data_IF_853596547316
#
_entry.id   IF_853596547316
#
_cell.length_a   1.000
_cell.length_b   1.000
_cell.length_c   1.000
_cell.angle_alpha   90.00
_cell.angle_beta   90.00
_cell.angle_gamma   90.00
#
_symmetry.space_group_name_H-M   'P 1'
#
loop_
_entity.id
_entity.type
_entity.pdbx_description
1 polymer ?
#
# COMPACT_ATOMS: atom_id res chain seq x y z
N UNK A 1 -0.39 -21.40 -2.42
CA UNK A 1 0.75 -21.48 -1.83
C UNK A 1 0.76 -22.41 -3.01
N UNK A 2 1.61 -22.63 -4.12
CA UNK A 2 1.11 -23.19 -4.79
C UNK A 2 2.58 -23.60 -5.73
N UNK A 3 3.50 -23.69 -4.79
CA UNK A 3 4.66 -23.43 -5.63
C UNK A 3 5.27 -25.26 -4.54
N UNK A 4 5.66 -26.26 -5.31
CA UNK A 4 6.11 -27.56 -4.34
C UNK A 4 7.67 -28.21 -5.18
N UNK A 5 8.29 -27.99 -4.16
CA UNK A 5 9.61 -27.87 -3.78
C UNK A 5 9.66 -29.97 -3.13
N UNK A 6 10.34 -30.88 -3.94
CA UNK A 6 10.67 -32.17 -3.66
C UNK A 6 12.37 -32.15 -3.73
N UNK A 7 12.90 -33.24 -2.95
CA UNK A 7 14.33 -33.60 -2.85
C UNK A 7 13.84 -35.33 -3.11
N UNK A 8 14.76 -36.09 -4.35
CA UNK A 8 14.62 -37.15 -4.89
C UNK A 8 16.64 -37.57 -4.49
N UNK A 9 17.03 -39.02 -4.60
CA UNK A 9 18.32 -39.13 -4.97
C UNK A 9 18.97 -39.32 -6.50
N UNK A 10 17.82 -39.81 -7.36
CA UNK A 10 18.03 -39.53 -8.80
C UNK A 10 17.33 -38.94 -9.11
N UNK A 11 17.92 -38.89 -10.65
CA UNK A 11 16.89 -38.13 -11.98
C UNK A 11 15.59 -39.27 -12.05
N UNK A 12 15.78 -40.28 -12.34
CA UNK A 12 14.74 -41.41 -12.42
C UNK A 12 13.12 -41.63 -11.31
N UNK A 13 13.77 -41.31 -10.17
CA UNK A 13 13.11 -40.71 -9.31
C UNK A 13 11.90 -39.75 -9.06
N UNK A 14 12.94 -38.63 -9.31
CA UNK A 14 12.78 -37.28 -9.69
C UNK A 14 11.22 -37.04 -10.51
N UNK A 15 11.62 -37.93 -11.68
CA UNK A 15 10.60 -38.32 -12.82
C UNK A 15 9.33 -38.98 -12.69
N UNK A 16 9.51 -40.15 -11.77
CA UNK A 16 8.25 -41.32 -11.73
C UNK A 16 7.38 -40.08 -10.11
N UNK A 17 8.39 -39.26 -9.66
CA UNK A 17 7.32 -38.08 -8.48
C UNK A 17 6.89 -37.01 -9.55
N UNK A 18 7.34 -36.41 -10.30
CA UNK A 18 6.47 -35.53 -10.91
C UNK A 18 5.17 -36.14 -11.75
N UNK A 19 5.56 -37.37 -12.66
CA UNK A 19 4.24 -38.10 -13.12
C UNK A 19 3.27 -38.22 -12.10
N UNK A 20 4.22 -39.08 -11.02
CA UNK A 20 2.72 -39.42 -10.05
C UNK A 20 2.13 -38.25 -9.15
N UNK A 21 2.51 -37.29 -8.99
CA UNK A 21 1.93 -35.94 -8.56
C UNK A 21 1.05 -35.19 -9.83
N UNK A 22 1.64 -34.97 -10.68
CA UNK A 22 0.15 -34.34 -12.08
C UNK A 22 -0.45 -35.52 -11.96
N UNK A 23 -0.44 -36.73 -11.88
CA UNK A 23 -1.38 -38.02 -11.92
C UNK A 23 -2.59 -37.76 -10.42
N UNK A 24 -2.53 -37.24 -9.61
CA UNK A 24 -2.99 -36.92 -8.22
C UNK A 24 -3.47 -35.00 -8.11
N UNK A 25 -2.83 -34.40 -9.18
CA UNK A 25 -3.25 -33.10 -9.34
C UNK A 25 -4.59 -33.41 -10.46
N UNK A 26 -4.27 -33.58 -11.11
CA UNK A 26 -5.29 -34.72 -12.66
C UNK A 26 -6.62 -34.81 -11.81
N UNK A 27 -6.57 -35.55 -10.50
CA UNK A 27 -7.93 -36.42 -10.08
C UNK A 27 -8.45 -35.08 -9.51
N UNK A 28 -7.84 -33.77 -9.20
CA UNK A 28 -8.61 -32.67 -8.52
C UNK A 28 -8.63 -31.59 -9.54
N UNK A 29 -8.78 -31.97 -11.01
CA UNK A 29 -8.69 -30.76 -11.95
C UNK A 29 -7.61 -29.77 -12.01
N UNK A 30 -6.18 -30.28 -11.75
CA UNK A 30 -4.62 -29.69 -11.73
C UNK A 30 -3.93 -30.25 -12.30
N UNK A 31 -3.30 -29.19 -13.02
CA UNK A 31 -1.44 -29.91 -13.67
C UNK A 31 -0.67 -29.28 -13.22
N UNK A 32 0.33 -30.00 -13.52
CA UNK A 32 1.98 -28.81 -12.88
C UNK A 32 2.17 -28.29 -14.31
N UNK A 33 2.61 -26.91 -13.94
CA UNK A 33 3.01 -26.20 -15.36
C UNK A 33 4.39 -26.67 -15.67
N UNK A 34 4.35 -27.56 -17.13
CA UNK A 34 5.43 -28.10 -17.76
C UNK A 34 6.49 -27.19 -17.78
N UNK A 35 6.42 -26.17 -18.63
CA UNK A 35 7.38 -24.85 -18.80
C UNK A 35 7.95 -24.00 -17.15
N UNK A 36 7.34 -24.48 -16.14
CA UNK A 36 8.09 -24.02 -14.90
C UNK A 36 8.66 -25.25 -14.38
N UNK A 37 8.79 -26.59 -14.40
CA UNK A 37 8.86 -27.53 -13.91
C UNK A 37 10.10 -27.79 -13.76
N UNK A 38 11.36 -28.05 -13.16
CA UNK A 38 12.50 -28.38 -13.13
C UNK A 38 12.99 -29.07 -12.42
N UNK A 39 13.86 -30.36 -12.93
CA UNK A 39 14.38 -30.92 -12.37
C UNK A 39 16.02 -30.66 -11.90
N UNK A 40 16.35 -30.29 -10.76
CA UNK A 40 17.86 -29.70 -10.17
C UNK A 40 18.50 -30.51 -9.99
N UNK A 41 20.00 -30.31 -10.28
CA UNK A 41 21.02 -31.53 -8.97
C UNK A 41 21.14 -30.36 -8.06
N UNK A 42 21.78 -31.31 -7.18
CA UNK A 42 22.10 -30.29 -5.38
C UNK A 42 22.54 -29.44 -5.76
N UNK A 43 23.40 -28.88 -6.73
CA UNK A 43 24.39 -27.86 -7.48
C UNK A 43 23.35 -26.67 -7.87
N UNK A 44 22.76 -27.01 -8.73
CA UNK A 44 21.70 -26.22 -9.86
C UNK A 44 20.64 -25.44 -8.59
N UNK A 45 19.99 -26.67 -7.84
CA UNK A 45 18.77 -26.04 -6.61
C UNK A 45 19.22 -24.98 -5.65
N UNK A 46 21.09 -25.19 -5.43
CA UNK A 46 21.54 -24.33 -4.00
C UNK A 46 21.98 -22.91 -4.93
N UNK A 47 21.80 -23.01 -6.27
CA UNK A 47 22.17 -21.77 -6.99
C UNK A 47 20.94 -21.01 -7.08
N UNK A 48 19.80 -21.64 -7.68
CA UNK A 48 18.52 -21.37 -7.92
C UNK A 48 17.89 -20.62 -7.10
N UNK A 49 17.54 -21.51 -5.30
CA UNK A 49 17.44 -20.77 -4.68
C UNK A 49 17.96 -20.06 -3.56
N UNK A 50 19.49 -19.98 -3.89
CA UNK A 50 20.16 -18.67 -3.50
C UNK A 50 20.51 -18.98 -2.21
N UNK A 51 20.44 -20.33 -1.80
CA UNK A 51 20.78 -20.64 -0.13
C UNK A 51 21.81 -19.68 0.71
N UNK A 52 22.66 -19.47 -0.07
CA UNK A 52 23.80 -18.38 0.63
C UNK A 52 23.29 -17.12 0.84
N UNK A 53 22.69 -16.54 -0.05
CA UNK A 53 21.64 -15.17 -0.04
C UNK A 53 21.16 -15.39 0.75
N UNK A 54 20.08 -16.42 1.19
CA UNK A 54 19.17 -16.13 2.32
C UNK A 54 19.94 -16.12 3.44
N UNK A 55 21.00 -17.31 3.32
CA UNK A 55 21.85 -16.86 5.00
C UNK A 55 22.62 -16.30 5.47
N UNK A 56 22.56 -14.90 4.58
CA UNK A 56 23.21 -13.65 4.53
C UNK A 56 22.16 -12.87 5.06
N UNK A 57 21.19 -12.29 4.40
CA UNK A 57 20.13 -12.17 5.08
C UNK A 57 19.67 -12.13 6.09
N UNK A 58 19.82 -13.48 6.72
CA UNK A 58 19.08 -14.03 7.96
C UNK A 58 20.24 -13.64 9.25
N UNK A 59 21.86 -13.99 8.45
CA UNK A 59 22.78 -12.83 9.67
C UNK A 59 22.65 -11.45 9.36
N UNK A 60 22.55 -10.91 8.46
CA UNK A 60 22.13 -9.36 9.15
C UNK A 60 21.37 -8.60 9.45
N UNK A 61 19.83 -9.72 9.11
CA UNK A 61 18.83 -9.47 10.03
C UNK A 61 18.87 -9.18 11.14
N UNK A 62 19.54 -10.86 11.65
CA UNK A 62 19.87 -11.29 13.02
C UNK A 62 20.68 -9.95 13.66
N UNK A 63 21.81 -9.47 13.04
CA UNK A 63 22.43 -8.34 13.59
C UNK A 63 21.86 -7.24 14.07
N UNK A 64 21.16 -6.61 13.23
CA UNK A 64 20.23 -5.30 13.04
C UNK A 64 19.58 -5.55 13.86
N UNK A 65 18.80 -6.61 14.28
CA UNK A 65 17.74 -6.86 15.49
C UNK A 65 18.07 -7.17 16.91
N UNK A 66 19.56 -7.23 17.09
CA UNK A 66 20.30 -7.61 17.93
C UNK A 66 20.46 -5.51 18.92
N UNK A 67 20.41 -4.91 17.94
CA UNK A 67 20.94 -3.48 17.93
C UNK A 67 20.13 -2.65 18.63
N UNK A 68 20.28 -1.89 19.82
CA UNK A 68 19.38 -0.90 20.06
C UNK A 68 18.32 -0.53 19.00
N UNK A 69 17.18 0.09 18.83
CA UNK A 69 16.57 1.34 17.77
C UNK A 69 17.19 2.26 17.85
N UNK A 70 17.10 2.97 16.76
CA UNK A 70 18.03 4.11 16.52
C UNK A 70 19.64 3.93 16.56
N UNK A 71 20.27 2.81 17.27
CA UNK A 71 21.67 2.97 17.60
C UNK A 71 22.51 3.33 15.58
N UNK A 72 23.77 4.45 16.02
CA UNK A 72 24.04 5.12 14.79
C UNK A 72 25.23 3.59 14.36
N UNK A 73 25.03 2.45 14.60
CA UNK A 73 25.65 1.31 14.23
C UNK A 73 24.81 0.11 12.87
N UNK A 74 23.29 0.79 13.56
CA UNK A 74 22.34 -0.33 12.68
C UNK A 74 22.84 0.76 11.37
N UNK A 75 22.37 2.58 11.42
CA UNK A 75 22.67 3.18 10.15
C UNK A 75 23.73 3.25 9.67
N UNK A 76 25.00 2.79 9.87
CA UNK A 76 25.96 2.25 9.12
C UNK A 76 25.96 1.28 8.26
N UNK A 77 25.45 -0.23 9.32
CA UNK A 77 25.69 -1.46 8.82
C UNK A 77 24.37 -1.47 7.39
N UNK A 78 23.43 -0.59 7.67
CA UNK A 78 21.88 -0.31 6.79
C UNK A 78 22.41 0.15 5.20
N UNK A 79 23.40 1.39 5.68
CA UNK A 79 24.16 2.23 4.25
C UNK A 79 24.79 1.29 3.45
N UNK A 80 25.35 0.34 4.38
CA UNK A 80 27.09 -0.06 4.11
C UNK A 80 25.88 -1.35 2.86
N UNK A 81 24.82 -2.01 3.10
CA UNK A 81 23.96 -2.83 3.06
C UNK A 81 23.21 -2.32 1.80
N UNK A 82 22.56 -1.08 1.70
CA UNK A 82 21.95 -0.64 0.82
C UNK A 82 22.87 -0.47 -0.59
N UNK A 83 24.34 0.13 -0.36
CA UNK A 83 24.99 0.62 -1.34
C UNK A 83 25.76 -0.74 -1.92
N UNK A 84 25.56 -1.96 -0.93
CA UNK A 84 26.25 -2.80 -2.04
C UNK A 84 25.00 -3.98 -2.34
N UNK A 85 23.54 -3.57 -2.11
CA UNK A 85 22.53 -4.24 -2.77
C UNK A 85 22.00 -3.41 -4.40
N UNK A 86 22.64 -1.95 -4.42
CA UNK A 86 22.74 -0.86 -5.52
C UNK A 86 23.71 -1.72 -6.13
N UNK A 87 24.72 -1.75 -6.06
CA UNK A 87 26.11 -2.59 -6.99
C UNK A 87 25.56 -3.61 -7.48
N UNK A 88 24.68 -4.64 -6.53
CA UNK A 88 24.43 -5.91 -7.36
C UNK A 88 24.07 -5.95 -7.78
N UNK A 89 22.79 -5.12 -8.08
CA UNK A 89 21.71 -4.63 -8.84
C UNK A 89 21.99 -4.18 -10.05
N UNK A 90 22.79 -3.32 -10.00
CA UNK A 90 23.46 -2.69 -11.45
C UNK A 90 24.48 -3.52 -12.34
N UNK A 91 25.04 -4.85 -11.46
CA UNK A 91 25.85 -6.30 -12.15
C UNK A 91 24.72 -7.12 -12.81
N UNK A 92 23.45 -7.42 -12.78
CA UNK A 92 22.29 -7.96 -12.88
C UNK A 92 22.16 -9.30 -11.89
N UNK A 93 22.84 -9.13 -10.44
CA UNK A 93 23.02 -10.31 -9.72
C UNK A 93 21.80 -10.76 -9.57
N UNK A 94 20.51 -10.14 -9.46
CA UNK A 94 18.96 -10.62 -9.56
C UNK A 94 18.29 -11.46 -10.46
N UNK A 95 19.10 -11.42 -11.91
CA UNK A 95 18.36 -12.36 -12.97
C UNK A 95 18.00 -13.02 -12.75
N UNK A 96 18.88 -14.43 -12.09
CA UNK A 96 18.96 -15.61 -11.88
C UNK A 96 17.81 -15.99 -11.11
N UNK A 97 17.64 -17.13 -11.21
CA UNK A 97 16.78 -17.90 -9.67
C UNK A 97 15.83 -17.41 -8.99
N UNK A 98 15.86 -17.58 -7.95
CA UNK A 98 15.17 -16.52 -6.99
C UNK A 98 15.80 -15.61 -6.39
N UNK A 99 17.27 -14.92 -7.63
CA UNK A 99 17.36 -13.46 -7.15
C UNK A 99 16.11 -11.97 -7.32
N UNK A 100 14.83 -12.46 -7.52
CA UNK A 100 13.94 -11.32 -7.55
C UNK A 100 13.46 -11.53 -5.56
N UNK A 101 13.26 -12.85 -5.42
CA UNK A 101 13.11 -12.88 -3.96
C UNK A 101 14.35 -12.59 -3.04
N UNK A 102 15.15 -12.60 -3.35
CA UNK A 102 15.92 -11.83 -2.77
C UNK A 102 16.35 -10.67 -2.47
N UNK A 103 15.83 -9.88 -3.75
CA UNK A 103 15.84 -8.40 -3.89
C UNK A 103 14.89 -7.92 -3.02
N UNK A 104 13.41 -8.82 -3.20
CA UNK A 104 12.27 -8.50 -2.66
C UNK A 104 12.60 -8.55 -0.74
N UNK A 105 13.12 -9.64 -0.33
CA UNK A 105 13.42 -9.66 1.32
C UNK A 105 14.67 -8.72 1.68
N UNK A 106 15.52 -8.23 0.62
CA UNK A 106 16.14 -6.88 1.04
C UNK A 106 15.53 -5.44 1.02
N UNK A 107 14.71 -5.54 0.51
CA UNK A 107 13.98 -4.54 0.53
C UNK A 107 12.86 -4.35 1.76
N UNK A 108 12.24 -5.46 1.75
CA UNK A 108 11.74 -5.98 3.08
C UNK A 108 12.76 -5.47 4.41
N UNK A 109 13.89 -5.75 4.50
CA UNK A 109 14.87 -5.52 5.83
C UNK A 109 14.60 -4.01 5.82
N UNK A 110 15.26 -3.16 4.63
CA UNK A 110 14.86 -1.79 4.60
C UNK A 110 13.72 -0.91 5.12
N UNK A 111 12.78 -1.53 4.90
CA UNK A 111 11.49 -1.43 5.44
C UNK A 111 11.22 -1.75 6.57
N UNK A 112 11.75 -2.42 7.06
CA UNK A 112 11.85 -3.03 8.53
C UNK A 112 12.44 -1.95 9.36
N UNK A 113 13.21 -1.43 8.99
CA UNK A 113 14.49 -0.35 9.59
C UNK A 113 14.42 0.90 8.92
N UNK A 114 12.69 1.59 8.34
CA UNK A 114 12.42 2.39 7.74
C UNK A 114 13.88 2.93 6.98
N UNK A 115 14.78 2.70 6.45
CA UNK A 115 15.95 2.98 5.66
C UNK A 115 15.37 3.20 4.42
N UNK A 116 15.81 4.18 3.99
CA UNK A 116 15.14 4.45 2.17
C UNK A 116 16.26 3.31 0.78
N UNK A 117 15.59 3.26 -0.03
CA UNK A 117 16.21 2.46 -1.05
C UNK A 117 16.98 3.54 -1.58
N UNK A 118 18.14 3.49 -2.14
CA UNK A 118 18.76 3.82 -3.10
C UNK A 118 18.00 4.22 -4.30
N UNK A 119 17.98 5.87 -4.62
CA UNK A 119 16.89 6.64 -5.68
C UNK A 119 16.73 5.97 -7.26
N UNK A 120 18.32 5.27 -7.26
CA UNK A 120 18.20 4.34 -8.98
C UNK A 120 17.82 3.37 -8.74
N UNK A 121 17.69 2.37 -7.61
CA UNK A 121 17.17 1.10 -7.08
C UNK A 121 15.74 1.45 -7.11
N UNK A 122 15.48 2.27 -6.53
CA UNK A 122 13.75 2.15 -6.49
C UNK A 122 12.94 2.78 -7.89
N UNK A 123 13.70 3.56 -8.54
CA UNK A 123 13.67 3.87 -9.94
C UNK A 123 13.88 2.47 -11.03
N UNK A 124 14.30 1.76 -10.88
CA UNK A 124 14.61 0.80 -11.48
C UNK A 124 13.85 -0.83 -10.89
N UNK A 125 13.47 -0.93 -9.84
CA UNK A 125 12.55 -1.36 -9.52
C UNK A 125 11.19 -1.12 -9.63
N UNK A 126 10.95 -0.09 -9.85
CA UNK A 126 9.50 0.54 -10.02
C UNK A 126 9.10 0.26 -11.54
N UNK A 127 10.14 0.53 -12.11
CA UNK A 127 10.49 0.10 -13.81
C UNK A 127 10.11 -1.25 -13.87
N UNK A 128 10.98 -1.84 -13.76
CA UNK A 128 11.00 -3.07 -14.45
C UNK A 128 10.98 -4.50 -13.16
N UNK A 129 10.17 -4.39 -12.14
CA UNK A 129 10.01 -5.11 -11.47
C UNK A 129 8.57 -5.21 -10.76
N UNK A 130 7.35 -5.55 -11.93
CA UNK A 130 5.90 -5.42 -11.20
C UNK A 130 5.90 -6.23 -9.57
N UNK A 131 6.34 -7.22 -9.86
CA UNK A 131 6.30 -8.10 -8.20
C UNK A 131 6.53 -7.51 -7.16
N UNK A 132 7.96 -6.23 -7.43
CA UNK A 132 8.36 -5.78 -6.51
C UNK A 132 8.24 -3.98 -6.12
N UNK A 133 7.04 -3.67 -6.95
CA UNK A 133 6.63 -2.20 -7.02
C UNK A 133 5.99 -2.20 -5.38
N UNK A 134 5.09 -3.15 -5.02
CA UNK A 134 4.23 -2.37 -3.74
C UNK A 134 5.20 -2.45 -2.82
N UNK A 135 6.16 -3.26 -2.63
CA UNK A 135 7.81 -3.37 -2.14
C UNK A 135 8.58 -2.38 -2.08
N UNK A 136 8.81 -1.40 -2.86
CA UNK A 136 9.52 -0.26 -2.78
C UNK A 136 8.42 0.91 -3.09
N UNK A 137 6.99 0.89 -3.58
CA UNK A 137 6.56 2.00 -2.76
C UNK A 137 6.28 1.92 -1.43
N UNK A 138 5.90 0.52 -0.72
CA UNK A 138 6.04 0.71 0.88
C UNK A 138 7.32 1.26 1.47
N UNK A 139 8.33 1.32 1.19
CA UNK A 139 9.51 2.03 1.58
C UNK A 139 9.65 3.35 1.26
N UNK A 140 8.84 3.90 0.12
CA UNK A 140 8.74 5.35 -0.36
C UNK A 140 7.79 5.70 1.30
N UNK A 141 6.64 5.36 0.89
CA UNK A 141 5.76 5.78 2.21
C UNK A 141 6.38 5.50 3.75
N UNK A 142 7.04 4.61 3.84
CA UNK A 142 7.65 4.90 5.47
C UNK A 142 8.41 5.55 5.60
N UNK A 143 9.54 5.76 5.05
CA UNK A 143 10.94 6.70 4.87
C UNK A 143 9.75 8.31 4.38
N UNK A 144 9.51 8.53 3.68
CA UNK A 144 8.68 9.80 3.33
C UNK A 144 8.94 9.87 1.59
N UNK A 145 7.33 10.62 0.69
CA UNK A 145 7.89 10.81 -0.69
C UNK A 145 8.34 11.54 -0.57
N UNK A 146 9.26 11.64 -1.97
CA UNK A 146 10.08 13.22 -2.54
C UNK A 146 9.83 13.24 -3.91
N UNK A 147 10.35 14.36 -4.22
CA UNK A 147 10.07 14.42 -5.53
C UNK A 147 11.26 12.97 -6.52
N UNK A 148 11.82 12.57 -6.15
CA UNK A 148 12.55 11.53 -6.67
C UNK A 148 11.90 10.66 -7.05
N UNK A 149 11.64 9.89 -6.04
CA UNK A 149 10.32 9.11 -5.66
C UNK A 149 8.53 9.12 -6.64
N UNK A 150 8.44 10.62 -6.32
CA UNK A 150 7.15 11.19 -7.46
C UNK A 150 7.51 10.54 -9.12
N UNK A 151 8.72 11.33 -9.35
CA UNK A 151 9.54 11.60 -10.84
C UNK A 151 9.12 10.09 -11.33
N UNK A 152 9.56 9.03 -10.79
CA UNK A 152 10.02 7.84 -11.30
C UNK A 152 8.63 7.31 -11.43
N UNK A 153 7.99 7.62 -10.22
CA UNK A 153 6.40 6.93 -10.28
C UNK A 153 5.85 7.61 -12.05
N UNK A 154 5.81 8.69 -11.75
CA UNK A 154 5.46 9.19 -12.87
C UNK A 154 5.50 9.21 -14.08
N UNK A 155 7.30 9.05 -13.87
CA UNK A 155 7.92 8.71 -15.66
C UNK A 155 7.32 7.52 -16.12
N UNK A 156 7.26 6.03 -15.27
CA UNK A 156 6.64 4.33 -16.12
C UNK A 156 5.13 5.17 -16.26
N UNK A 157 4.21 5.76 -15.93
CA UNK A 157 3.26 6.20 -16.34
C UNK A 157 3.45 6.63 -17.62
N UNK A 158 3.82 8.03 -17.98
CA UNK A 158 4.14 8.53 -19.26
C UNK A 158 4.35 7.94 -20.29
N UNK A 159 5.86 7.21 -19.95
CA UNK A 159 6.40 6.28 -20.58
C UNK A 159 5.62 4.91 -21.30
N UNK A 160 3.94 4.76 -20.74
CA UNK A 160 3.31 3.27 -20.94
C UNK A 160 3.86 2.08 -20.65
N UNK A 161 5.16 2.36 -19.24
CA UNK A 161 5.47 0.87 -19.07
C UNK A 161 4.80 0.33 -18.10
N UNK A 162 3.66 0.88 -17.47
CA UNK A 162 2.86 0.29 -16.50
C UNK A 162 1.37 1.08 -16.81
N UNK A 163 0.40 -0.50 -17.69
CA UNK A 163 -0.43 -0.48 -17.92
C UNK A 163 -1.74 -1.22 -17.08
N UNK A 164 -1.65 -1.54 -16.05
CA UNK A 164 -2.04 -2.39 -15.56
C UNK A 164 -3.03 -1.67 -13.83
N UNK A 165 -4.19 -1.82 -13.55
CA UNK A 165 -4.69 -0.70 -12.43
C UNK A 165 -4.78 -1.70 -11.57
N UNK A 166 -4.10 -2.84 -10.99
CA UNK A 166 -3.18 -3.15 -9.48
C UNK A 166 -2.01 -2.21 -9.68
N UNK A 167 -1.41 -1.97 -10.40
CA UNK A 167 -0.39 -0.78 -10.02
C UNK A 167 -1.04 0.41 -9.53
N UNK A 168 -1.75 0.97 -10.26
CA UNK A 168 -2.36 2.12 -9.82
C UNK A 168 -3.34 2.01 -8.35
N UNK A 169 -3.79 1.37 -8.18
CA UNK A 169 -4.67 0.78 -6.87
C UNK A 169 -3.29 0.21 -6.18
N UNK A 170 -2.36 -0.21 -5.79
CA UNK A 170 -1.07 0.01 -4.93
C UNK A 170 -0.61 0.84 -4.90
N UNK A 171 -0.49 2.00 -5.86
CA UNK A 171 -0.19 3.50 -5.50
C UNK A 171 -0.73 4.25 -4.77
N UNK A 172 -1.68 4.39 -5.17
CA UNK A 172 -3.35 5.17 -4.08
C UNK A 172 -3.01 4.93 -2.90
N UNK A 173 -3.09 3.56 -2.17
CA UNK A 173 -2.54 2.74 -1.28
C UNK A 173 -1.57 3.30 -0.33
N UNK A 174 -0.87 3.07 -1.28
CA UNK A 174 0.43 3.61 -0.42
C UNK A 174 0.62 5.15 -0.29
N UNK A 175 0.28 6.27 -1.42
CA UNK A 175 0.83 7.59 -1.11
C UNK A 175 -0.51 7.30 -0.02
N UNK A 176 -1.56 6.94 0.19
CA UNK A 176 -2.76 7.46 0.78
C UNK A 176 -1.93 6.97 2.38
N UNK A 177 -1.31 6.05 2.64
CA UNK A 177 -0.90 5.88 4.07
C UNK A 177 0.58 6.14 4.46
N UNK A 178 1.37 7.10 3.03
CA UNK A 178 2.89 7.67 2.99
C UNK A 178 2.69 8.39 4.11
N UNK A 179 3.96 8.81 4.58
CA UNK A 179 4.61 9.82 4.93
C UNK A 179 5.34 11.21 3.64
N UNK A 180 4.91 12.33 3.24
CA UNK A 180 4.92 13.21 2.65
C UNK A 180 6.72 13.50 3.14
N UNK A 181 7.24 14.35 1.77
CA UNK A 181 8.14 15.23 2.34
C UNK A 181 7.77 16.19 2.16
N UNK A 182 7.73 17.44 2.63
CA UNK A 182 7.17 18.45 2.33
C UNK A 182 8.25 19.94 1.80
N UNK A 183 8.35 20.14 0.73
CA UNK A 183 9.88 20.59 0.40
C UNK A 183 9.10 21.49 -0.66
N UNK A 184 7.94 21.95 -0.57
CA UNK A 184 7.40 22.81 -1.98
C UNK A 184 7.07 22.16 -3.07
N UNK A 185 7.47 20.74 -3.83
CA UNK A 185 7.22 20.14 -5.29
C UNK A 185 6.12 19.00 -5.04
N UNK A 186 5.94 18.86 -3.76
CA UNK A 186 4.83 17.59 -3.24
C UNK A 186 3.42 17.76 -4.12
N UNK A 187 3.01 19.09 -3.92
CA UNK A 187 1.40 19.22 -4.72
C UNK A 187 1.50 19.51 -6.20
N UNK A 188 2.91 19.73 -6.67
CA UNK A 188 2.89 19.67 -8.29
C UNK A 188 2.68 18.01 -9.16
N UNK A 189 3.97 17.28 -7.95
CA UNK A 189 3.81 15.87 -7.93
C UNK A 189 2.91 14.88 -7.90
N UNK A 190 1.92 15.12 -6.63
CA UNK A 190 0.76 14.74 -6.75
C UNK A 190 -0.25 15.27 -7.88
N UNK A 191 0.06 16.01 -8.52
CA UNK A 191 -0.81 16.70 -9.75
C UNK A 191 -0.74 15.76 -10.82
N UNK A 192 0.35 15.68 -10.75
CA UNK A 192 1.39 14.67 -11.93
C UNK A 192 0.65 13.45 -11.83
N UNK A 193 0.72 12.70 -10.59
CA UNK A 193 0.37 11.74 -10.53
C UNK A 193 -1.71 11.63 -10.53
N UNK A 194 -2.37 12.35 -10.15
CA UNK A 194 -3.92 12.29 -10.27
C UNK A 194 -4.23 12.17 -11.54
N UNK A 195 -3.21 13.37 -12.97
CA UNK A 195 -3.45 12.99 -13.91
C UNK A 195 -3.34 11.75 -14.77
N UNK A 196 -2.73 10.46 -14.27
CA UNK A 196 -2.76 9.21 -14.66
C UNK A 196 -3.86 8.23 -14.29
N UNK A 197 -4.97 8.97 -13.45
CA UNK A 197 -6.03 8.29 -12.80
C UNK A 197 -7.63 8.73 -13.52
N UNK A 198 -7.68 8.17 -14.55
CA UNK A 198 -9.13 8.33 -15.11
C UNK A 198 -10.03 8.71 -14.27
N UNK A 199 -11.31 9.46 -14.80
CA UNK A 199 -12.54 9.31 -13.66
C UNK A 199 -13.80 8.27 -14.39
N UNK A 200 -13.62 8.02 -15.33
CA UNK A 200 -14.29 7.37 -15.92
C UNK A 200 -13.81 5.97 -16.34
N UNK A 201 -13.07 5.46 -15.93
CA UNK A 201 -12.72 4.16 -15.41
C UNK A 201 -12.51 3.48 -13.87
N UNK A 202 -13.40 2.27 -13.77
CA UNK A 202 -13.98 1.80 -12.53
C UNK A 202 -12.58 2.10 -11.55
N UNK A 203 -11.77 1.09 -11.60
CA UNK A 203 -10.12 0.97 -10.96
C UNK A 203 -9.49 2.20 -10.65
N UNK A 204 -9.37 2.97 -11.76
CA UNK A 204 -8.30 4.28 -11.91
C UNK A 204 -9.23 5.25 -11.10
N UNK A 205 -10.61 5.25 -11.20
CA UNK A 205 -11.65 6.01 -10.65
C UNK A 205 -11.43 6.07 -8.90
N UNK A 206 -11.44 4.88 -8.60
CA UNK A 206 -10.94 4.46 -7.11
C UNK A 206 -9.74 4.52 -6.20
N UNK A 207 -9.22 5.19 -7.40
CA UNK A 207 -7.75 5.26 -7.04
C UNK A 207 -7.78 6.69 -6.55
N UNK A 208 -7.96 7.33 -7.69
CA UNK A 208 -8.39 8.91 -7.84
C UNK A 208 -9.11 9.77 -6.39
N UNK A 209 -10.04 8.96 -5.61
CA UNK A 209 -11.38 9.28 -5.00
C UNK A 209 -9.98 8.60 -3.47
N UNK A 210 -9.46 7.90 -3.68
CA UNK A 210 -8.84 7.79 -2.06
C UNK A 210 -7.32 8.38 -2.18
N UNK A 211 -6.83 9.12 -3.23
CA UNK A 211 -5.61 10.00 -3.01
C UNK A 211 -6.21 11.14 -2.63
N UNK A 212 -7.78 11.64 -3.44
CA UNK A 212 -8.35 13.14 -3.18
C UNK A 212 -9.14 12.72 -1.85
N UNK A 213 -9.34 11.88 -0.86
CA UNK A 213 -9.71 11.56 0.18
C UNK A 213 -8.67 12.20 1.35
N UNK A 214 -7.39 12.10 0.71
CA UNK A 214 -6.28 12.38 1.88
C UNK A 214 -6.19 13.79 1.26
N UNK A 215 -5.10 13.87 -0.01
CA UNK A 215 -4.83 15.09 -0.58
C UNK A 215 -5.85 16.44 -1.27
N UNK A 216 -6.94 16.04 -1.01
CA UNK A 216 -8.37 17.31 -1.71
C UNK A 216 -9.16 18.27 -0.90
N UNK A 217 -9.53 19.30 -1.21
CA UNK A 217 -10.22 19.90 -0.44
C UNK A 217 -11.45 19.15 -0.34
N UNK A 218 -12.79 19.08 0.42
CA UNK A 218 -13.82 18.79 0.54
C UNK A 218 -14.68 19.25 -1.09
N UNK A 219 -14.05 20.47 -1.31
CA UNK A 219 -15.60 21.02 -2.65
C UNK A 219 -14.48 19.80 -3.94
N UNK A 220 -13.28 19.72 -4.13
CA UNK A 220 -12.55 18.85 -5.02
C UNK A 220 -12.45 17.69 -5.13
N UNK A 221 -12.46 17.06 -3.73
CA UNK A 221 -13.21 15.52 -3.87
C UNK A 221 -14.47 15.68 -4.28
N UNK A 222 -15.89 16.40 -3.83
CA UNK A 222 -16.92 16.10 -3.77
C UNK A 222 -17.43 16.25 -6.01
N UNK A 223 -16.40 17.23 -6.27
CA UNK A 223 -16.29 17.64 -7.95
C UNK A 223 -15.76 16.37 -8.37
N UNK A 224 -15.01 15.57 -8.02
CA UNK A 224 -14.49 14.48 -8.74
C UNK A 224 -15.98 13.32 -8.32
N UNK A 225 -16.03 12.48 -7.14
CA UNK A 225 -17.63 11.76 -6.82
C UNK A 225 -18.10 12.62 -7.91
N UNK A 226 -18.98 13.81 -7.93
CA UNK A 226 -20.05 13.83 -9.08
C UNK A 226 -19.30 13.64 -10.53
N UNK A 227 -18.10 13.73 -10.90
CA UNK A 227 -17.87 13.35 -12.32
C UNK A 227 -17.61 11.81 -13.07
N UNK A 228 -17.48 10.87 -11.86
CA UNK A 228 -17.67 9.40 -11.67
C UNK A 228 -18.84 9.04 -11.29
N UNK A 229 -20.00 9.72 -11.11
CA UNK A 229 -21.48 9.37 -10.86
C UNK A 229 -21.60 8.25 -11.50
N UNK A 230 -21.70 8.22 -12.80
CA UNK A 230 -22.27 7.08 -13.97
C UNK A 230 -21.13 5.65 -13.24
N UNK A 231 -20.26 5.56 -12.96
CA UNK A 231 -19.79 4.47 -12.84
C UNK A 231 -19.56 3.93 -11.16
N UNK A 232 -19.69 4.54 -10.08
CA UNK A 232 -20.11 4.25 -8.57
C UNK A 232 -21.38 4.00 -8.52
N UNK A 233 -22.96 4.59 -9.43
CA UNK A 233 -24.02 4.27 -8.97
C UNK A 233 -24.40 2.73 -9.57
N UNK A 234 -23.25 2.32 -10.32
CA UNK A 234 -23.73 0.81 -11.20
C UNK A 234 -22.48 0.05 -10.34
N UNK A 235 -21.73 0.81 -8.99
CA UNK A 235 -20.56 -0.42 -8.88
C UNK A 235 -21.03 -0.49 -6.91
N UNK A 236 -20.96 -1.57 -6.05
CA UNK A 236 -21.37 -1.29 -4.82
C UNK A 236 -20.21 -1.43 -4.45
N UNK A 237 -19.12 -1.31 -5.02
CA UNK A 237 -17.67 -1.30 -3.94
C UNK A 237 -17.23 0.05 -3.85
N UNK A 238 -17.45 0.98 -5.08
CA UNK A 238 -17.06 1.75 -5.79
C UNK A 238 -18.16 2.70 -4.64
N UNK A 239 -19.53 2.49 -4.51
CA UNK A 239 -20.56 3.35 -4.26
C UNK A 239 -20.01 3.21 -2.84
N UNK A 240 -19.45 2.39 -1.65
CA UNK A 240 -19.10 2.19 -0.72
C UNK A 240 -17.93 2.50 -0.53
N UNK A 241 -16.82 3.16 -1.18
CA UNK A 241 -15.88 3.85 -1.38
C UNK A 241 -16.19 5.30 -0.93
N UNK A 242 -17.42 5.85 -2.28
CA UNK A 242 -17.72 7.01 -1.74
C UNK A 242 -18.48 7.66 -0.73
N UNK A 243 -19.68 6.42 0.13
CA UNK A 243 -20.04 6.81 1.16
C UNK A 243 -19.11 6.29 1.97
N UNK A 244 -17.97 5.97 2.32
CA UNK A 244 -16.93 6.23 3.48
C UNK A 244 -16.22 7.38 3.55
N UNK A 245 -16.40 8.36 2.40
CA UNK A 245 -15.16 9.52 2.22
C UNK A 245 -16.24 10.34 2.72
N UNK A 246 -17.29 10.23 3.28
CA UNK A 246 -18.92 11.16 3.96
C UNK A 246 -17.80 12.09 5.23
N UNK A 247 -17.10 11.25 5.89
CA UNK A 247 -15.99 12.36 6.91
C UNK A 247 -15.14 13.82 6.11
N UNK A 248 -14.46 13.37 5.05
CA UNK A 248 -13.97 14.04 4.70
C UNK A 248 -15.16 15.67 3.87
N UNK A 249 -16.15 15.09 3.25
CA UNK A 249 -17.16 16.05 3.03
C UNK A 249 -17.26 17.10 3.25
N UNK A 250 -17.94 15.81 4.94
CA UNK A 250 -18.47 16.98 6.44
C UNK A 250 -17.52 17.70 6.91
N UNK A 251 -16.14 18.49 6.67
CA UNK A 251 -15.35 19.11 6.98
C UNK A 251 -15.55 20.29 6.79
N UNK A 252 -16.38 20.46 5.56
CA UNK A 252 -16.98 21.64 4.81
C UNK A 252 -18.67 21.88 5.49
N UNK A 253 -18.55 22.75 6.72
CA UNK A 253 -20.17 22.52 6.73
C UNK A 253 -21.11 23.30 5.86
N UNK A 254 -20.87 24.08 5.18
CA UNK A 254 -21.38 24.60 4.07
C UNK A 254 -21.63 23.79 2.65
N UNK A 255 -21.15 22.68 2.43
CA UNK A 255 -20.86 21.42 1.48
C UNK A 255 -21.42 20.30 1.99
N UNK A 256 -20.92 19.98 3.75
CA UNK A 256 -21.82 18.73 4.05
C UNK A 256 -23.08 18.47 3.67
N UNK A 257 -24.33 19.62 4.30
CA UNK A 257 -25.58 19.11 3.83
C UNK A 257 -26.07 19.04 2.18
N UNK A 258 -25.41 19.40 1.28
CA UNK A 258 -25.61 19.43 0.13
C UNK A 258 -25.11 18.34 -0.05
N UNK A 259 -24.07 17.68 0.07
CA UNK A 259 -23.59 16.47 -0.28
C UNK A 259 -23.79 15.21 0.74
N UNK A 260 -24.12 15.19 1.52
CA UNK A 260 -25.13 14.10 2.23
C UNK A 260 -26.62 13.69 1.41
N UNK A 261 -27.47 15.06 0.79
CA UNK A 261 -28.38 14.76 0.51
C UNK A 261 -27.90 14.32 -1.09
N UNK A 262 -27.25 14.73 -1.54
CA UNK A 262 -26.95 14.22 -3.01
C UNK A 262 -26.62 12.66 -2.90
N UNK A 263 -25.60 12.34 -1.90
CA UNK A 263 -25.04 10.64 -1.78
C UNK A 263 -26.52 9.97 -1.54
N UNK A 264 -26.87 10.36 -0.40
CA UNK A 264 -28.51 9.41 -0.01
C UNK A 264 -29.46 9.29 -1.09
N UNK A 265 -29.63 10.00 -2.25
CA UNK A 265 -29.97 9.73 -3.29
C UNK A 265 -29.83 8.66 -4.27
N UNK A 266 -28.51 8.43 -4.41
CA UNK A 266 -27.56 7.70 -5.00
C UNK A 266 -27.40 6.79 -5.25
N UNK A 267 -26.56 6.95 -3.64
CA UNK A 267 -25.59 5.62 -3.15
C UNK A 267 -26.77 4.19 -3.49
N UNK A 268 -25.63 3.21 -3.94
CA UNK A 268 -26.36 1.89 -3.68
C UNK A 268 -26.48 1.34 -2.67
N UNK A 269 -27.47 -0.02 -1.93
CA UNK A 269 -27.51 -0.43 -0.34
C UNK A 269 -26.40 -0.49 0.40
N UNK A 270 -25.21 -1.05 0.28
CA UNK A 270 -23.91 -1.37 0.95
C UNK A 270 -23.40 0.37 1.05
N UNK A 271 -23.50 1.60 0.07
CA UNK A 271 -23.26 2.64 0.16
C UNK A 271 -24.27 3.64 1.06
N UNK A 272 -25.24 3.33 1.07
CA UNK A 272 -26.09 3.65 1.80
C UNK A 272 -25.76 3.47 3.50
N UNK A 273 -26.05 1.97 3.85
CA UNK A 273 -25.78 1.53 4.56
C UNK A 273 -24.73 2.09 5.74
N UNK A 274 -23.33 2.58 4.87
CA UNK A 274 -22.10 2.78 5.67
C UNK A 274 -22.11 4.52 5.86
N UNK A 275 -22.71 5.16 4.82
CA UNK A 275 -23.21 6.12 5.16
C UNK A 275 -23.72 7.05 6.47
N UNK A 276 -25.37 6.11 6.84
CA UNK A 276 -25.94 5.64 8.05
C UNK A 276 -24.84 5.45 8.88
N UNK A 277 -23.86 5.01 8.97
CA UNK A 277 -22.66 4.26 9.55
C UNK A 277 -21.94 5.41 10.43
N UNK A 278 -21.48 5.99 9.39
CA UNK A 278 -20.82 7.15 9.64
C UNK A 278 -21.39 8.36 10.43
N UNK A 279 -22.78 8.63 9.84
CA UNK A 279 -23.64 9.53 10.27
C UNK A 279 -24.23 9.04 11.58
N UNK A 280 -24.52 7.98 12.30
CA UNK A 280 -24.69 7.46 13.64
C UNK A 280 -23.56 7.08 14.69
N UNK A 281 -22.05 7.11 14.08
CA UNK A 281 -21.20 7.54 14.69
C UNK A 281 -20.94 9.40 15.55
N UNK A 282 -21.28 10.23 14.42
CA UNK A 282 -21.00 11.35 14.30
C UNK A 282 -22.38 12.21 15.21
N UNK A 283 -23.49 11.24 15.42
CA UNK A 283 -24.57 11.51 16.01
C UNK A 283 -25.65 10.86 17.11
N UNK A 284 -25.30 9.94 17.31
CA UNK A 284 -25.57 8.58 18.36
C UNK A 284 -24.16 8.37 19.20
N UNK A 285 -24.71 7.99 20.47
CA UNK A 285 -23.74 7.18 21.85
C UNK A 285 -23.33 6.21 21.83
N UNK A 286 -23.50 5.65 21.27
CA UNK A 286 -24.15 4.24 20.84
C UNK A 286 -23.55 3.40 20.34
N UNK A 287 -22.98 4.27 18.70
CA UNK A 287 -22.56 3.63 17.67
C UNK A 287 -20.66 3.44 17.90
N UNK A 288 -20.64 4.95 18.79
CA UNK A 288 -19.01 5.24 19.09
C UNK A 288 -18.39 3.45 20.36
N UNK A 289 -19.37 3.55 20.89
CA UNK A 289 -19.26 2.09 22.02
C UNK A 289 -18.65 1.14 21.56
N UNK A 290 -19.24 1.04 20.17
CA UNK A 290 -18.80 -0.44 19.61
C UNK A 290 -17.36 -0.85 19.08
N UNK A 291 -17.36 0.27 18.40
CA UNK A 291 -16.07 0.46 17.87
C UNK A 291 -14.54 1.14 18.69
N UNK A 292 -14.99 1.65 19.82
CA UNK A 292 -13.82 2.15 20.43
C UNK A 292 -12.55 1.58 20.96
N UNK A 293 -12.48 0.01 20.97
CA UNK A 293 -11.21 -0.72 21.11
C UNK A 293 -10.13 -0.68 20.06
N UNK A 294 -11.14 -0.84 18.89
CA UNK A 294 -10.44 -0.46 17.20
C UNK A 294 -9.80 0.85 17.32
N UNK A 295 -10.79 1.84 17.60
CA UNK A 295 -10.19 3.09 17.05
C UNK A 295 -8.91 3.47 18.30
N UNK A 296 -8.70 2.62 19.34
CA UNK A 296 -8.08 3.29 20.57
C UNK A 296 -7.12 2.50 20.08
N UNK A 297 -6.70 1.19 19.53
CA UNK A 297 -5.53 0.93 18.74
C UNK A 297 -4.86 1.34 18.18
N UNK A 298 -3.16 1.49 18.08
CA UNK A 298 -2.31 1.93 17.42
C UNK A 298 -2.10 0.28 16.42
N UNK A 299 -1.27 1.17 14.82
CA UNK A 299 -0.95 0.10 14.29
C UNK A 299 0.38 0.60 13.47
N UNK A 300 1.76 0.38 14.37
CA UNK A 300 2.69 0.47 14.29
C UNK A 300 3.12 -0.19 13.02
N UNK A 301 2.78 -1.00 12.06
CA UNK A 301 3.11 -1.41 10.97
C UNK A 301 3.18 -0.28 9.83
N UNK A 302 2.12 1.05 10.13
CA UNK A 302 1.70 1.66 9.44
C UNK A 302 2.47 3.36 9.54
N UNK A 303 2.90 4.00 8.41
CA UNK A 303 4.21 5.25 8.47
C UNK A 303 3.59 6.38 9.41
N UNK A 304 2.35 6.49 9.41
CA UNK A 304 1.71 7.28 10.29
C UNK A 304 0.74 6.65 11.31
N UNK A 305 1.02 5.58 11.85
CA UNK A 305 0.11 4.75 13.22
C UNK A 305 -1.28 4.39 12.77
N UNK A 306 -2.06 4.64 11.70
CA UNK A 306 -3.09 4.92 11.54
C UNK A 306 -3.41 4.43 10.21
N UNK A 307 -4.32 3.78 9.93
CA UNK A 307 -4.94 3.29 8.54
C UNK A 307 -6.09 4.55 8.36
N UNK A 308 -5.89 4.96 6.77
CA UNK A 308 -6.85 6.12 6.21
C UNK A 308 -8.27 5.88 6.57
N UNK A 309 -9.14 4.45 6.08
CA UNK A 309 -10.32 4.01 6.62
C UNK A 309 -10.59 4.48 8.52
N UNK A 310 -9.48 3.81 9.27
CA UNK A 310 -9.65 4.58 10.64
C UNK A 310 -9.76 5.37 11.16
N UNK A 311 -9.13 6.55 10.57
CA UNK A 311 -9.15 8.03 10.51
C UNK A 311 -10.40 8.43 9.85
N UNK A 312 -11.10 8.00 9.05
CA UNK A 312 -12.31 9.21 8.83
C UNK A 312 -13.46 8.60 9.61
N UNK A 313 -13.16 7.41 10.52
CA UNK A 313 -13.78 6.90 11.13
C UNK A 313 -13.45 7.96 12.77
N UNK A 314 -12.42 7.89 12.98
CA UNK A 314 -12.20 9.06 13.93
C UNK A 314 -12.69 10.54 14.07
N UNK A 315 -12.15 10.83 12.61
CA UNK A 315 -12.96 11.98 11.95
C UNK A 315 -14.65 12.35 12.28
N UNK A 316 -15.21 11.30 11.92
CA UNK A 316 -16.68 10.91 12.43
C UNK A 316 -16.60 11.48 13.94
N UNK A 317 -15.76 10.25 14.96
CA UNK A 317 -15.90 10.43 16.22
C UNK A 317 -15.62 11.48 16.74
N UNK A 318 -14.52 12.37 16.46
CA UNK A 318 -14.54 13.64 16.48
C UNK A 318 -15.14 15.03 16.48
N UNK A 319 -15.98 14.81 15.42
CA UNK A 319 -17.14 16.03 15.36
C UNK A 319 -18.38 15.26 15.93
N UNK A 320 -18.58 14.48 16.60
CA UNK A 320 -20.01 13.92 17.27
C UNK A 320 -20.04 14.89 18.55
N UNK A 321 -21.28 15.38 18.49
CA UNK A 321 -21.75 15.84 19.73
C UNK A 321 -21.95 15.28 20.81
N UNK A 322 -22.29 13.29 20.50
CA UNK A 322 -22.38 12.32 21.28
C UNK A 322 -21.35 11.84 22.31
N UNK A 323 -20.07 11.72 21.52
CA UNK A 323 -18.89 11.04 21.81
C UNK A 323 -17.99 11.62 22.78
N UNK A 324 -17.59 11.16 24.16
CA UNK A 324 -17.59 11.60 25.89
C UNK A 324 -15.78 12.38 25.34
N UNK A 325 -15.63 13.69 25.71
CA UNK A 325 -14.83 14.66 25.32
C UNK A 325 -13.36 13.58 26.27
N UNK A 326 -13.36 13.01 27.00
CA UNK A 326 -12.30 12.35 27.46
C UNK A 326 -11.69 11.20 26.36
N UNK A 327 -12.72 10.32 26.01
CA UNK A 327 -12.00 9.85 24.96
C UNK A 327 -11.77 10.38 23.66
N UNK A 328 -12.30 11.54 23.09
CA UNK A 328 -11.98 12.16 21.87
C UNK A 328 -10.07 12.61 22.13
N UNK A 329 -10.17 13.45 23.05
CA UNK A 329 -9.03 14.16 23.98
C UNK A 329 -7.58 12.70 23.44
N UNK A 330 -8.12 11.07 24.01
CA UNK A 330 -7.58 10.13 24.05
C UNK A 330 -7.22 9.69 22.41
N UNK A 331 -8.06 9.76 21.88
CA UNK A 331 -8.17 9.96 20.22
C UNK A 331 -7.14 10.83 19.88
N UNK A 332 -7.40 11.84 19.91
CA UNK A 332 -6.17 12.87 19.47
C UNK A 332 -4.71 12.46 19.99
N UNK A 333 -4.46 12.13 21.00
CA UNK A 333 -3.32 11.81 21.91
C UNK A 333 -2.66 10.09 20.92
N UNK A 334 -3.72 9.80 20.94
CA UNK A 334 -2.80 8.50 20.30
C UNK A 334 -2.74 8.28 18.94
N UNK A 335 -3.33 9.02 17.51
CA UNK A 335 -3.10 8.94 16.77
C UNK A 335 -2.62 10.63 16.11
N UNK A 336 -2.03 11.03 17.02
CA UNK A 336 -1.42 12.61 16.42
C UNK A 336 -0.82 12.63 15.15
N UNK A 337 -0.04 11.58 15.15
CA UNK A 337 0.57 11.50 13.60
C UNK A 337 0.23 11.65 12.74
N UNK A 338 -0.99 11.44 12.03
CA UNK A 338 -2.06 11.53 11.48
C UNK A 338 -2.72 12.68 11.52
N UNK A 339 -3.53 12.74 12.52
CA UNK A 339 -4.55 13.72 12.75
C UNK A 339 -3.58 15.02 12.39
N UNK A 340 -2.45 15.24 12.98
CA UNK A 340 -1.41 16.97 12.92
C UNK A 340 -0.94 16.67 11.14
N UNK A 341 -1.12 15.25 10.31
CA UNK A 341 -0.23 15.25 8.90
C UNK A 341 -0.43 16.59 8.03
N UNK A 342 -0.08 17.35 7.40
CA UNK A 342 -0.41 18.84 6.42
C UNK A 342 -1.02 18.18 5.62
N UNK A 343 -0.63 16.95 5.26
CA UNK A 343 -1.47 16.75 3.71
C UNK A 343 -3.03 16.71 3.89
N UNK A 344 -3.63 16.41 5.20
CA UNK A 344 -5.24 16.42 5.12
C UNK A 344 -5.52 17.81 5.52
N UNK A 345 -4.35 18.85 5.70
CA UNK A 345 -4.87 20.05 6.34
C UNK A 345 -4.84 21.59 5.12
N UNK A 346 -3.71 20.90 4.40
CA UNK A 346 -2.87 21.74 3.69
C UNK A 346 -3.42 22.32 2.16
N UNK A 347 -5.17 22.15 2.71
CA UNK A 347 -5.91 22.57 1.24
C UNK A 347 -5.86 21.70 0.12
N UNK A 348 -5.17 21.11 -0.23
CA UNK A 348 -5.22 19.97 -1.10
C UNK A 348 -4.55 19.99 -2.55
N UNK A 349 -4.21 19.11 -3.19
CA UNK A 349 -4.26 18.97 -4.88
C UNK A 349 -5.29 19.78 -5.38
N UNK A 350 -4.95 21.07 -5.50
CA UNK A 350 -5.30 22.52 -6.23
C UNK A 350 -6.17 23.45 -4.48
#
# INVERSE_FOLDING_TARGET
>A
MDDIDAGTDTIEEAKRLLRDTDLVLQSRSLRLNAGKTKILSAIEAFQHFRVRDTRVLDKIESYLDSLPKGAPAADRALSIFARAVDKKYSQGYFKNGNGEKILKRTIGILNKYSFRLPDALFAAVVRLHPNLRDSALRNASICGFRREEFQAVDSVFRLGLVCDDYFRMVLAKRLVEAKIHYDGTEVASLKGILDVFPLDEMAPAYGALWLLSRYGLPTTLFSAITRCERIWMNDETLSRLVAGLWPRLAEDKTLAPKAANYLRNRLLPKGQSLLEFHLDIATVSTGYSRFKSILHAKNDSLPLKCGHDKFLMIQSVLRSTSAPTGDKAKLEKIHTQILTEPSYAMGGLL
#
